data_IF_876592637560
#
_entry.id   IF_876592637560
#
_cell.length_a   1.000
_cell.length_b   1.000
_cell.length_c   1.000
_cell.angle_alpha   90.00
_cell.angle_beta   90.00
_cell.angle_gamma   90.00
#
_symmetry.space_group_name_H-M   'P 1'
#
loop_
_entity.id
_entity.type
_entity.pdbx_description
1 polymer ?
#
# COMPACT_ATOMS: atom_id res chain seq x y z
N UNK A 1 1.74 -22.98 -2.50
CA UNK A 1 0.66 -22.39 -3.05
C UNK A 1 -0.05 -20.78 -2.56
N UNK A 2 1.33 -19.68 -2.33
CA UNK A 2 0.97 -18.68 -1.41
C UNK A 2 1.69 -17.61 -1.90
N UNK A 3 2.08 -17.69 -2.70
CA UNK A 3 2.31 -16.17 -3.40
C UNK A 3 0.63 -15.26 -4.12
N UNK A 4 -0.05 -16.02 -4.88
CA UNK A 4 -0.82 -15.50 -5.59
C UNK A 4 -1.68 -14.54 -4.64
N UNK A 5 -1.97 -15.03 -3.28
CA UNK A 5 -2.97 -14.45 -2.31
C UNK A 5 -2.33 -13.29 -1.75
N UNK A 6 -0.92 -12.83 -1.81
CA UNK A 6 0.10 -11.98 -1.22
C UNK A 6 -0.63 -10.72 -2.51
N UNK A 7 -0.30 -10.93 -3.99
CA UNK A 7 -0.37 -10.42 -4.93
C UNK A 7 -1.70 -9.76 -4.89
N UNK A 8 -3.17 -9.88 -4.82
CA UNK A 8 -4.02 -9.53 -5.01
C UNK A 8 -4.35 -8.80 -3.88
N UNK A 9 -4.02 -9.05 -2.25
CA UNK A 9 -4.12 -7.81 -1.57
C UNK A 9 -2.84 -6.77 -2.00
N UNK A 10 -2.24 -7.08 -2.04
CA UNK A 10 -1.00 -5.80 -2.79
C UNK A 10 -1.94 -4.82 -3.77
N UNK A 11 -2.44 -5.44 -4.53
CA UNK A 11 -3.06 -4.38 -5.49
C UNK A 11 -4.57 -3.83 -4.98
N UNK A 12 -5.25 -4.46 -4.39
CA UNK A 12 -6.07 -3.45 -3.12
C UNK A 12 -5.74 -2.84 -2.44
N UNK A 13 -4.56 -2.98 -1.81
CA UNK A 13 -4.22 -1.59 -1.33
C UNK A 13 -3.11 -0.62 -1.72
N UNK A 14 -2.97 -1.16 -2.95
CA UNK A 14 -2.22 -0.01 -4.04
C UNK A 14 -3.46 0.47 -4.47
N UNK A 15 -4.59 0.16 -5.28
CA UNK A 15 -5.21 0.74 -5.37
C UNK A 15 -6.44 1.52 -4.35
N UNK A 16 -6.60 0.98 -3.42
CA UNK A 16 -7.19 2.00 -2.28
C UNK A 16 -6.39 3.54 -2.41
N UNK A 17 -5.02 3.25 -1.98
CA UNK A 17 -4.10 4.50 -2.16
C UNK A 17 -4.37 5.36 -3.28
N UNK A 18 -4.26 4.59 -4.57
CA UNK A 18 -4.37 5.55 -5.84
C UNK A 18 -5.80 6.06 -5.69
N UNK A 19 -7.37 5.72 -5.25
CA UNK A 19 -8.18 6.00 -4.93
C UNK A 19 -8.08 7.40 -3.96
N UNK A 20 -7.85 7.13 -3.41
CA UNK A 20 -7.40 8.54 -2.27
C UNK A 20 -6.26 9.35 -2.63
N UNK A 21 -5.61 9.48 -3.36
CA UNK A 21 -4.88 10.45 -4.33
C UNK A 21 -3.02 10.67 -3.22
N UNK A 22 -3.20 9.09 -2.82
CA UNK A 22 -1.99 9.12 -1.98
C UNK A 22 -2.01 9.72 -0.44
N UNK A 23 -3.26 10.34 -0.33
CA UNK A 23 -4.20 10.96 0.92
C UNK A 23 -4.56 10.52 2.10
N UNK A 24 -4.16 9.27 2.25
CA UNK A 24 -4.69 8.04 2.85
C UNK A 24 -3.98 7.24 3.93
N UNK A 25 -4.22 7.09 4.96
CA UNK A 25 -2.88 6.33 6.11
C UNK A 25 -2.91 4.86 6.20
N UNK A 26 -1.84 3.97 6.66
CA UNK A 26 -2.15 2.44 6.62
C UNK A 26 -3.02 2.13 7.43
N UNK A 27 -3.97 2.84 8.61
CA UNK A 27 -5.13 1.95 9.10
C UNK A 27 -6.03 3.02 8.80
N UNK A 28 -6.48 3.79 8.07
CA UNK A 28 -7.16 3.33 7.10
C UNK A 28 -7.74 2.74 6.34
N UNK A 29 -6.44 2.42 5.15
CA UNK A 29 -6.86 1.35 4.47
C UNK A 29 -6.97 -0.36 5.28
N UNK A 30 -6.06 -0.31 6.15
CA UNK A 30 -6.62 -1.65 7.27
C UNK A 30 -8.34 -1.84 7.67
N UNK A 31 -8.57 -0.44 8.03
CA UNK A 31 -10.09 -0.59 8.08
C UNK A 31 -10.73 -0.79 6.72
N UNK A 32 -10.38 -0.25 6.12
CA UNK A 32 -11.35 -0.74 4.48
C UNK A 32 -11.46 -2.05 3.81
N UNK A 33 -10.44 -2.44 4.39
CA UNK A 33 -9.91 -3.63 3.82
C UNK A 33 -10.12 -4.93 4.46
N UNK A 34 -10.58 -4.49 5.58
CA UNK A 34 -10.66 -5.33 6.74
C UNK A 34 -9.52 -6.52 7.25
N UNK A 35 -8.13 -5.78 7.04
CA UNK A 35 -6.95 -6.28 7.18
C UNK A 35 -6.25 -5.59 8.33
N UNK A 36 -4.97 -6.15 8.83
CA UNK A 36 -4.42 -5.99 9.74
C UNK A 36 -3.72 -4.84 9.94
N UNK A 37 -3.45 -3.58 10.07
CA UNK A 37 -2.31 -2.73 10.14
C UNK A 37 -0.87 -3.34 9.64
N UNK A 38 -0.38 -4.10 10.34
CA UNK A 38 0.74 -4.77 9.94
C UNK A 38 1.16 -5.33 8.79
N UNK A 39 -0.74 -6.52 8.33
CA UNK A 39 -0.33 -6.82 7.21
C UNK A 39 -0.14 -5.88 6.30
N UNK A 40 -0.95 -4.62 6.51
CA UNK A 40 -0.40 -3.39 5.17
C UNK A 40 1.06 -3.04 4.95
N UNK A 41 1.57 -3.10 6.08
CA UNK A 41 2.76 -2.54 6.27
C UNK A 41 3.66 -3.47 5.82
N UNK A 42 3.42 -4.58 6.06
CA UNK A 42 4.53 -5.89 5.27
C UNK A 42 3.89 -6.26 3.45
N UNK A 43 2.42 -5.58 3.27
CA UNK A 43 2.28 -5.69 1.45
C UNK A 43 3.08 -4.39 1.58
N UNK A 44 3.07 -3.02 1.94
CA UNK A 44 3.46 -1.94 1.46
C UNK A 44 5.12 -1.98 0.97
N UNK A 45 5.81 -2.69 2.30
CA UNK A 45 7.28 -3.13 2.19
C UNK A 45 7.89 -4.12 1.20
N UNK A 46 6.66 -5.04 0.74
CA UNK A 46 6.97 -5.66 -0.62
C UNK A 46 6.89 -5.09 -2.02
N UNK A 47 5.39 -4.15 -2.18
CA UNK A 47 5.62 -3.35 -3.07
C UNK A 47 6.55 -2.08 -3.10
N UNK A 48 6.98 -1.69 -2.59
CA UNK A 48 8.33 -0.49 -2.77
C UNK A 48 9.69 -1.62 -3.25
N UNK A 49 9.76 -2.82 -3.56
CA UNK A 49 10.60 -3.36 -4.03
C UNK A 49 10.28 -3.96 -5.43
N UNK A 50 8.82 -4.54 -5.69
CA UNK A 50 8.43 -4.83 -6.75
C UNK A 50 6.99 -4.36 -7.66
N UNK A 51 7.12 -3.13 -7.52
CA UNK A 51 6.29 -2.24 -8.22
C UNK A 51 7.04 -0.69 -8.47
N UNK A 52 6.88 -0.29 -9.68
CA UNK A 52 7.24 1.09 -10.39
C UNK A 52 7.11 2.23 -9.37
N UNK A 53 5.98 1.87 -8.37
CA UNK A 53 5.49 2.78 -7.72
C UNK A 53 6.50 3.16 -6.11
N UNK A 54 6.92 4.38 -5.56
CA UNK A 54 7.05 4.60 -4.28
C UNK A 54 6.17 5.01 -3.48
N UNK A 55 5.87 4.37 -2.19
CA UNK A 55 5.05 4.75 -1.58
C UNK A 55 5.51 4.91 -0.18
N UNK A 56 5.31 6.53 -0.06
CA UNK A 56 6.39 7.18 1.01
C UNK A 56 5.64 7.22 2.08
N UNK A 57 5.68 7.22 3.14
CA UNK A 57 5.18 7.59 4.55
C UNK A 57 5.45 8.58 5.14
N UNK A 58 4.70 9.76 5.00
CA UNK A 58 4.76 10.79 5.72
C UNK A 58 5.65 11.12 7.22
N UNK A 59 5.50 12.33 7.79
CA UNK A 59 5.71 11.90 9.29
C UNK A 59 4.21 12.25 9.85
N UNK A 60 2.99 12.52 9.28
CA UNK A 60 1.84 12.64 9.69
C UNK A 60 0.93 11.13 9.36
N UNK A 61 1.99 10.01 8.56
CA UNK A 61 1.37 8.69 8.39
C UNK A 61 0.53 8.46 7.31
N UNK A 62 0.55 9.91 6.38
CA UNK A 62 -0.53 9.63 5.06
C UNK A 62 0.61 8.49 3.93
N UNK A 63 -0.03 7.86 3.51
CA UNK A 63 0.82 7.27 2.08
C UNK A 63 0.68 7.88 1.03
N UNK A 64 1.46 8.49 0.40
CA UNK A 64 1.69 9.09 -0.53
C UNK A 64 1.74 8.43 -1.90
N UNK A 65 1.48 7.72 -2.80
CA UNK A 65 2.34 7.32 -4.10
C UNK A 65 3.10 8.35 -5.16
N UNK A 66 4.24 7.93 -5.53
CA UNK A 66 4.94 8.96 -6.29
C UNK A 66 5.57 7.59 -7.35
N UNK A 67 5.30 8.12 -8.38
CA UNK A 67 5.87 7.21 -9.50
C UNK A 67 6.89 7.45 -9.64
N UNK A 68 8.26 6.11 -9.39
CA UNK A 68 9.69 6.34 -10.10
C UNK A 68 9.46 6.76 -11.25
N UNK A 69 10.38 8.23 -11.46
CA UNK A 69 10.92 8.62 -12.82
C UNK A 69 12.00 8.12 -12.85
N UNK A 70 12.47 7.01 -13.93
CA UNK A 70 14.03 6.34 -13.99
C UNK A 70 13.72 6.67 -15.89
#
# INVERSE_FOLDING_TARGET
MGRKVNSERLEEVVQTIREHDGEVRANDIAKELDLHPEAVARLLSVADRESEELLIEDDEGYLGIFKKWW
#
